data_IF_148180137421
#
_entry.id   IF_148180137421
#
_cell.length_a   1.000
_cell.length_b   1.000
_cell.length_c   1.000
_cell.angle_alpha   90.00
_cell.angle_beta   90.00
_cell.angle_gamma   90.00
#
_symmetry.space_group_name_H-M   'P 1'
#
loop_
_entity.id
_entity.type
_entity.pdbx_description
1 polymer ?
#
# COMPACT_ATOMS: atom_id res chain seq x y z
N UNK A 1 11.73 -1.84 -8.53
CA UNK A 1 11.23 -3.19 -7.78
C UNK A 1 11.35 -4.40 -8.91
N UNK A 2 12.56 -4.89 -8.67
CA UNK A 2 12.71 -6.60 -9.89
C UNK A 2 11.83 -7.60 -8.76
N UNK A 3 11.69 -6.93 -7.30
CA UNK A 3 11.24 -8.43 -6.66
C UNK A 3 9.72 -8.98 -6.95
N UNK A 4 8.86 -8.10 -7.43
CA UNK A 4 7.58 -8.55 -8.20
C UNK A 4 7.66 -9.44 -9.48
N UNK A 5 8.87 -9.12 -9.96
CA UNK A 5 9.20 -10.07 -11.57
C UNK A 5 9.82 -11.17 -11.28
N UNK A 6 9.83 -11.79 -10.00
CA UNK A 6 10.25 -12.92 -9.25
C UNK A 6 9.67 -14.08 -9.78
N UNK A 7 9.76 -15.42 -10.36
CA UNK A 7 8.59 -16.14 -10.60
C UNK A 7 8.78 -17.03 -8.80
N UNK A 8 9.40 -16.75 -8.47
CA UNK A 8 9.35 -16.93 -6.98
C UNK A 8 8.50 -16.78 -5.72
N UNK A 9 8.10 -15.07 -6.53
CA UNK A 9 6.80 -14.22 -5.91
C UNK A 9 5.38 -14.54 -5.94
N UNK A 10 4.99 -14.87 -5.00
CA UNK A 10 3.30 -15.21 -4.61
C UNK A 10 2.83 -14.52 -5.31
N UNK A 11 1.79 -13.63 -6.24
CA UNK A 11 1.00 -12.58 -7.08
C UNK A 11 -0.36 -13.10 -6.84
N UNK A 12 -0.64 -14.20 -6.23
CA UNK A 12 -2.18 -14.83 -5.60
C UNK A 12 -2.45 -14.72 -4.01
N UNK A 13 -1.13 -15.00 -3.38
CA UNK A 13 -1.23 -14.56 -2.08
C UNK A 13 -1.07 -12.93 -2.08
N UNK A 14 -0.58 -12.24 -2.64
CA UNK A 14 -0.51 -10.87 -2.55
C UNK A 14 -1.87 -10.24 -2.72
N UNK A 15 -2.63 -10.32 -3.99
CA UNK A 15 -3.99 -10.33 -4.25
C UNK A 15 -5.13 -10.60 -3.23
N UNK A 16 -4.81 -11.97 -2.41
CA UNK A 16 -5.98 -11.97 -1.62
C UNK A 16 -5.91 -11.34 -0.32
N UNK A 17 -4.66 -10.63 0.24
CA UNK A 17 -4.50 -10.80 1.83
C UNK A 17 -4.42 -9.10 1.34
N UNK A 18 -3.85 -8.31 0.37
CA UNK A 18 -3.67 -6.50 -0.09
C UNK A 18 -5.42 -5.71 0.16
N UNK A 19 -5.51 -4.76 0.63
CA UNK A 19 -6.04 -4.17 0.66
C UNK A 19 -6.41 -3.56 -0.64
N UNK A 20 -7.79 -3.37 -1.15
CA UNK A 20 -8.48 -2.94 -2.26
C UNK A 20 -9.19 -1.46 -2.12
N UNK A 21 -9.19 -0.76 -3.03
CA UNK A 21 -9.23 0.98 -2.84
C UNK A 21 -11.04 1.32 -2.67
N UNK A 22 -11.08 2.31 -1.92
CA UNK A 22 -12.52 2.31 -1.57
C UNK A 22 -13.31 3.08 -3.00
N UNK A 23 -14.32 2.64 -3.44
CA UNK A 23 -14.99 3.61 -4.56
C UNK A 23 -14.93 5.20 -4.44
N UNK A 24 -14.45 5.88 -2.95
CA UNK A 24 -14.68 7.28 -3.01
C UNK A 24 -13.38 7.67 -3.60
N UNK A 25 -12.53 6.82 -3.58
CA UNK A 25 -11.53 7.14 -4.46
C UNK A 25 -11.32 7.71 -5.57
N UNK A 26 -11.95 6.25 -6.65
CA UNK A 26 -12.69 6.27 -7.77
C UNK A 26 -13.46 7.97 -8.14
N UNK A 27 -14.84 7.80 -7.23
CA UNK A 27 -15.59 8.84 -7.38
C UNK A 27 -14.79 10.65 -7.28
N UNK A 28 -13.31 10.23 -6.56
CA UNK A 28 -12.93 11.75 -6.84
C UNK A 28 -12.20 11.70 -8.01
N UNK A 29 -11.33 10.76 -8.45
CA UNK A 29 -10.67 10.82 -9.81
C UNK A 29 -11.31 10.84 -11.12
N UNK A 30 -12.68 11.01 -10.92
CA UNK A 30 -13.94 10.45 -12.08
C UNK A 30 -14.27 12.19 -12.21
N UNK A 31 -14.66 13.17 -11.08
CA UNK A 31 -15.14 14.08 -10.53
C UNK A 31 -14.14 15.12 -10.90
N UNK A 32 -12.64 14.39 -10.59
CA UNK A 32 -11.46 15.40 -11.29
C UNK A 32 -11.55 15.79 -12.93
N UNK A 33 -11.59 14.48 -13.18
CA UNK A 33 -11.50 14.09 -14.71
C UNK A 33 -13.02 14.84 -15.50
N UNK A 34 -13.72 14.75 -14.60
CA UNK A 34 -15.11 15.46 -15.32
C UNK A 34 -15.07 17.01 -15.01
N UNK A 35 -13.99 18.11 -14.69
CA UNK A 35 -14.18 19.26 -14.38
C UNK A 35 -13.28 19.62 -16.16
N UNK A 36 -12.62 19.15 -16.95
CA UNK A 36 -12.18 18.94 -18.14
C UNK A 36 -13.11 19.68 -19.64
N UNK A 37 -12.68 20.75 -20.33
CA UNK A 37 -13.39 21.53 -20.87
C UNK A 37 -13.79 20.57 -22.57
N UNK A 38 -12.99 19.15 -22.61
CA UNK A 38 -13.28 18.41 -23.27
C UNK A 38 -12.94 17.50 -22.93
N UNK A 39 -13.42 16.63 -22.26
CA UNK A 39 -13.41 15.22 -21.64
C UNK A 39 -14.08 14.36 -22.17
N UNK A 40 -13.20 13.32 -22.46
CA UNK A 40 -13.59 12.11 -23.14
C UNK A 40 -13.43 10.69 -22.34
N UNK A 41 -14.25 9.72 -22.09
CA UNK A 41 -14.07 8.80 -21.21
C UNK A 41 -13.44 7.31 -22.26
N UNK A 42 -12.82 7.53 -23.55
CA UNK A 42 -12.81 7.03 -24.44
C UNK A 42 -11.49 5.52 -23.91
N UNK A 43 -10.12 5.70 -23.39
CA UNK A 43 -9.05 5.09 -23.30
C UNK A 43 -8.65 5.50 -21.89
N UNK A 44 -8.11 4.76 -20.83
CA UNK A 44 -7.56 4.95 -19.43
C UNK A 44 -6.17 3.93 -19.69
N UNK A 45 -5.18 4.63 -18.91
CA UNK A 45 -3.87 3.71 -18.93
C UNK A 45 -3.23 3.75 -17.32
N UNK A 46 -2.91 2.81 -16.74
CA UNK A 46 -2.47 2.49 -15.40
C UNK A 46 -1.11 1.28 -15.81
N UNK A 47 -0.75 2.64 -14.97
CA UNK A 47 1.00 2.09 -15.07
C UNK A 47 1.65 1.71 -13.97
N UNK A 48 1.80 0.53 -13.97
CA UNK A 48 2.29 -0.62 -12.45
C UNK A 48 1.31 -0.72 -12.37
N UNK A 49 0.34 -1.70 -12.54
CA UNK A 49 -1.03 -2.27 -12.74
C UNK A 49 -1.12 -3.28 -11.93
N UNK A 50 0.23 -3.87 -11.81
CA UNK A 50 0.30 -5.00 -10.80
C UNK A 50 -0.48 -6.20 -10.91
N UNK A 51 -1.59 -6.72 -10.05
CA UNK A 51 -2.23 -7.90 -10.66
C UNK A 51 -3.98 -7.29 -10.99
N UNK A 52 -3.68 -6.02 -11.34
CA UNK A 52 -4.75 -5.47 -12.56
C UNK A 52 -5.82 -4.32 -12.00
N UNK A 53 -5.02 -4.37 -10.33
CA UNK A 53 -6.06 -3.72 -9.64
C UNK A 53 -6.46 -2.38 -10.02
N UNK A 54 -5.77 -1.44 -9.84
CA UNK A 54 -6.57 -0.14 -10.04
C UNK A 54 -7.21 -0.10 -11.00
N UNK A 55 -6.57 -0.57 -12.57
CA UNK A 55 -7.18 -0.63 -13.51
C UNK A 55 -8.83 -1.19 -14.01
N UNK A 56 -9.09 -2.34 -12.73
CA UNK A 56 -10.62 -2.77 -12.57
C UNK A 56 -11.64 -1.77 -13.17
N UNK A 57 -11.87 -0.33 -11.45
CA UNK A 57 -12.26 0.44 -11.48
C UNK A 57 -12.69 1.29 -12.13
N UNK A 58 -11.39 1.36 -12.86
CA UNK A 58 -11.70 2.74 -14.57
C UNK A 58 -12.67 2.29 -15.19
N UNK A 59 -13.99 1.70 -14.66
CA UNK A 59 -15.09 1.53 -16.08
C UNK A 59 -15.62 2.09 -16.77
N UNK A 60 -15.63 3.51 -16.27
CA UNK A 60 -15.95 4.61 -17.16
C UNK A 60 -15.55 4.49 -18.68
N UNK A 61 -14.18 4.24 -18.55
CA UNK A 61 -13.24 4.32 -19.83
C UNK A 61 -14.01 3.13 -20.92
N UNK A 62 -14.31 3.24 -22.31
CA UNK A 62 -14.53 2.36 -23.09
C UNK A 62 -13.08 1.48 -23.53
N UNK A 63 -12.01 1.75 -23.00
CA UNK A 63 -11.18 1.03 -23.14
C UNK A 63 -10.06 1.56 -21.94
N UNK A 64 -9.76 -0.14 -21.74
CA UNK A 64 -8.49 0.47 -20.60
C UNK A 64 -7.41 -0.46 -20.68
N UNK A 65 -6.07 0.00 -20.55
CA UNK A 65 -4.99 -0.70 -20.75
C UNK A 65 -4.43 -0.88 -19.39
N UNK A 66 -3.66 -1.92 -18.57
CA UNK A 66 -3.00 -2.18 -17.40
C UNK A 66 -1.44 -2.31 -18.33
N UNK A 67 0.01 -1.62 -18.19
CA UNK A 67 0.72 -2.17 -18.14
C UNK A 67 1.91 -2.34 -16.83
N UNK A 68 2.59 -3.09 -16.83
CA UNK A 68 3.28 -3.59 -15.50
C UNK A 68 4.43 -4.65 -15.79
N UNK A 69 5.75 -3.86 -15.69
CA UNK A 69 7.18 -5.16 -16.49
C UNK A 69 7.09 -6.43 -15.48
N UNK A 70 6.36 -7.14 -14.78
CA UNK A 70 5.78 -8.13 -14.47
C UNK A 70 4.88 -8.81 -15.20
N UNK A 71 5.72 -10.10 -15.66
CA UNK A 71 4.89 -10.87 -16.53
C UNK A 71 3.81 -12.01 -15.45
N UNK A 72 4.35 -12.06 -14.23
CA UNK A 72 3.13 -12.83 -13.08
C UNK A 72 2.28 -11.99 -12.80
N UNK A 73 2.50 -10.63 -12.67
CA UNK A 73 1.57 -9.88 -12.35
C UNK A 73 0.55 -9.55 -13.35
N UNK A 74 1.17 -9.46 -14.04
CA UNK A 74 0.20 -9.35 -15.91
C UNK A 74 -0.53 -10.51 -15.82
N UNK A 75 0.06 -11.87 -15.31
CA UNK A 75 -1.11 -13.08 -16.05
C UNK A 75 -1.57 -13.30 -14.62
N UNK A 76 -1.53 -12.73 -13.52
CA UNK A 76 -2.15 -12.64 -11.94
C UNK A 76 -3.73 -11.34 -12.43
N UNK A 77 -3.55 -10.41 -13.03
CA UNK A 77 -4.33 -9.63 -13.70
C UNK A 77 -5.29 -9.88 -14.39
N UNK A 78 -4.94 -11.06 -15.68
CA UNK A 78 -5.63 -11.44 -16.43
C UNK A 78 -6.73 -12.30 -15.71
N UNK A 79 -5.84 -13.39 -15.02
CA UNK A 79 -6.85 -14.46 -14.05
C UNK A 79 -7.90 -13.37 -13.68
N UNK A 80 -7.30 -12.31 -12.75
CA UNK A 80 -8.23 -11.43 -11.74
C UNK A 80 -9.14 -10.18 -12.85
N UNK A 81 -9.68 -10.84 -13.83
CA UNK A 81 -10.42 -10.00 -13.93
C UNK A 81 -11.80 -9.40 -13.70
N UNK A 82 -12.04 -9.54 -12.07
CA UNK A 82 -12.48 -8.81 -11.08
C UNK A 82 -11.29 -8.14 -10.10
N UNK A 83 -11.13 -7.49 -10.13
CA UNK A 83 -11.14 -6.27 -8.24
C UNK A 83 -9.89 -5.41 -8.53
N UNK A 84 -9.66 -4.46 -7.76
CA UNK A 84 -8.99 -3.38 -8.19
C UNK A 84 -7.76 -2.60 -7.25
N UNK A 85 -7.06 -1.52 -7.34
CA UNK A 85 -5.19 -1.55 -6.77
C UNK A 85 -4.97 0.00 -7.35
N UNK A 86 -4.87 0.74 -6.69
CA UNK A 86 -3.53 1.79 -6.88
C UNK A 86 -2.12 1.72 -6.22
N UNK A 87 -1.48 2.44 -5.56
CA UNK A 87 -0.83 2.49 -3.97
C UNK A 87 -0.70 3.35 -2.98
N UNK A 88 -0.44 2.41 -1.15
CA UNK A 88 -0.97 2.98 -0.41
C UNK A 88 0.55 2.92 0.78
N UNK A 89 0.79 4.09 2.01
CA UNK A 89 2.06 3.66 2.58
C UNK A 89 1.56 2.79 2.99
N UNK A 90 2.77 3.07 4.90
CA UNK A 90 3.01 2.09 5.54
C UNK A 90 1.29 2.01 6.82
N UNK A 91 1.05 0.63 7.06
CA UNK A 91 -0.28 0.49 7.52
C UNK A 91 -0.46 0.77 9.28
N UNK A 92 -1.70 1.58 9.66
CA UNK A 92 -1.50 1.71 11.05
C UNK A 92 -2.79 0.85 11.39
N UNK A 93 -2.83 0.32 12.96
CA UNK A 93 -3.86 -0.10 13.66
C UNK A 93 -4.82 1.22 14.14
N UNK A 94 -5.96 0.86 13.45
CA UNK A 94 -7.06 2.29 13.43
C UNK A 94 -7.21 3.04 15.30
N UNK A 95 -7.20 1.73 15.48
CA UNK A 95 -7.51 1.78 17.48
C UNK A 95 -6.13 1.87 18.59
N UNK A 96 -5.11 1.84 17.80
CA UNK A 96 -4.15 1.17 18.76
C UNK A 96 -3.08 1.88 18.18
N UNK A 97 -3.19 3.46 18.03
CA UNK A 97 -1.90 4.24 17.57
C UNK A 97 -0.50 3.80 18.54
N UNK A 98 -0.41 3.59 19.66
CA UNK A 98 0.89 3.21 20.26
C UNK A 98 1.17 1.73 19.32
N UNK A 99 0.53 0.82 18.64
CA UNK A 99 1.50 0.44 17.77
C UNK A 99 2.01 1.21 16.47
N UNK A 100 1.74 2.17 16.69
CA UNK A 100 2.71 2.61 14.81
C UNK A 100 4.30 3.14 15.58
N UNK A 101 5.03 3.09 16.66
CA UNK A 101 6.09 2.75 16.84
C UNK A 101 6.74 1.44 16.83
N UNK A 102 6.17 0.44 17.18
CA UNK A 102 6.37 -0.78 16.57
C UNK A 102 6.49 -1.37 15.11
N UNK A 103 5.14 -0.90 14.38
CA UNK A 103 5.04 -1.26 12.90
C UNK A 103 6.09 -0.40 12.28
N UNK A 104 6.83 0.91 12.85
CA UNK A 104 7.79 1.71 12.28
C UNK A 104 9.14 1.11 12.20
N UNK A 105 9.48 0.41 13.83
CA UNK A 105 10.38 -0.53 13.95
C UNK A 105 10.96 -1.51 12.89
N UNK A 106 9.42 -2.23 13.14
CA UNK A 106 9.54 -3.30 12.14
C UNK A 106 9.62 -3.12 10.75
N UNK A 107 9.17 -2.17 10.34
CA UNK A 107 9.35 -1.76 8.77
C UNK A 107 10.46 -1.22 8.52
N UNK A 108 10.99 -0.26 9.18
CA UNK A 108 11.85 0.67 8.80
C UNK A 108 12.87 1.12 9.38
N UNK A 109 13.04 0.08 10.28
CA UNK A 109 14.50 0.13 11.57
C UNK A 109 15.65 0.03 10.64
N UNK A 110 16.42 0.00 11.37
CA UNK A 110 17.96 -0.06 10.77
C UNK A 110 18.66 -1.52 11.69
N UNK A 111 18.17 -1.96 11.77
CA UNK A 111 18.40 -3.28 12.41
C UNK A 111 18.06 -4.52 11.74
N UNK A 112 19.03 -5.23 11.15
CA UNK A 112 19.11 -6.37 9.75
C UNK A 112 18.42 -7.26 10.67
N UNK A 113 18.67 -7.86 11.77
CA UNK A 113 18.00 -9.33 12.35
C UNK A 113 16.37 -8.72 12.80
N UNK A 114 16.24 -7.76 13.00
CA UNK A 114 14.54 -7.23 13.58
C UNK A 114 14.07 -6.41 13.18
N UNK A 115 14.76 -5.87 12.24
CA UNK A 115 13.62 -5.12 11.16
C UNK A 115 14.14 -5.56 9.43
N UNK A 116 13.10 -4.99 8.51
CA UNK A 116 12.82 -5.25 7.23
C UNK A 116 13.27 -3.85 6.89
N UNK A 117 14.15 -2.98 7.05
CA UNK A 117 14.61 -1.36 6.15
C UNK A 117 15.83 -1.93 5.86
N UNK A 118 16.25 -2.66 6.33
CA UNK A 118 17.65 -2.49 5.21
C UNK A 118 17.57 -3.57 4.01
N UNK A 119 16.07 -4.04 3.71
CA UNK A 119 15.80 -4.83 3.02
C UNK A 119 14.53 -4.63 1.82
N UNK A 120 14.38 -3.05 1.79
CA UNK A 120 13.19 -2.37 0.87
C UNK A 120 14.19 -1.99 -0.04
N UNK A 121 14.06 -1.89 -1.41
CA UNK A 121 14.31 -1.24 -2.50
C UNK A 121 14.15 0.04 -2.08
N UNK A 122 15.22 0.84 -1.61
CA UNK A 122 15.65 2.65 -1.73
C UNK A 122 16.03 2.91 -3.12
N UNK A 123 15.53 4.40 -3.91
CA UNK A 123 14.50 5.41 -3.01
C UNK A 123 13.19 5.29 -2.97
N UNK A 124 12.84 4.32 -3.78
CA UNK A 124 11.16 3.88 -4.10
C UNK A 124 10.22 4.08 -2.42
N UNK A 125 10.91 3.06 -1.79
CA UNK A 125 10.74 2.51 -0.62
C UNK A 125 9.94 4.27 0.22
N UNK A 126 11.28 5.43 0.52
CA UNK A 126 11.63 6.37 1.23
C UNK A 126 10.22 7.24 0.28
N UNK A 127 10.18 7.16 -0.74
CA UNK A 127 9.05 8.40 -1.18
C UNK A 127 7.71 7.96 -1.00
N UNK A 128 7.41 6.56 -1.28
CA UNK A 128 6.15 6.30 -0.91
C UNK A 128 5.28 6.23 0.80
N UNK A 129 6.46 5.85 1.63
CA UNK A 129 6.18 6.23 2.76
C UNK A 129 6.01 7.29 2.99
N UNK A 130 6.98 8.59 2.73
CA UNK A 130 6.83 10.55 2.64
C UNK A 130 6.04 10.74 2.07
N UNK A 131 4.89 9.92 1.73
CA UNK A 131 2.89 10.18 1.11
C UNK A 131 3.72 10.98 -0.07
N UNK A 132 4.62 10.34 -1.15
CA UNK A 132 5.09 11.16 -2.09
C UNK A 132 5.82 12.68 -2.27
N UNK A 133 5.72 13.29 -1.50
CA UNK A 133 6.59 14.43 -1.18
C UNK A 133 7.49 14.89 -1.55
N UNK A 134 8.21 13.75 -2.21
CA UNK A 134 9.79 14.13 -2.81
C UNK A 134 9.06 14.01 -4.80
N UNK A 135 7.64 13.98 -4.69
CA UNK A 135 7.06 13.93 -6.28
C UNK A 135 7.55 15.45 -6.52
N UNK A 136 8.28 16.26 -7.25
CA UNK A 136 8.01 17.96 -7.53
C UNK A 136 6.49 18.02 -7.95
N UNK A 137 5.93 19.00 -8.38
CA UNK A 137 5.19 19.56 -8.44
C UNK A 137 5.14 19.80 -10.44
N UNK A 138 4.22 19.53 -11.49
CA UNK A 138 4.47 19.61 -12.27
C UNK A 138 5.33 20.42 -13.59
N UNK A 139 4.66 21.87 -12.74
CA UNK A 139 5.17 22.61 -13.00
C UNK A 139 6.61 22.97 -13.40
N UNK A 140 7.03 22.24 -12.16
CA UNK A 140 8.57 22.89 -12.36
C UNK A 140 9.35 21.85 -12.94
N UNK A 141 8.91 20.23 -13.30
CA UNK A 141 9.71 19.74 -14.60
C UNK A 141 9.47 19.67 -16.00
N UNK A 142 7.68 20.32 -16.22
CA UNK A 142 7.49 20.84 -17.47
C UNK A 142 6.56 21.64 -17.75
N UNK A 143 6.94 22.77 -17.58
CA UNK A 143 6.26 24.26 -17.60
C UNK A 143 5.49 24.27 -18.64
N UNK A 144 4.02 24.68 -17.74
CA UNK A 144 3.25 24.95 -18.86
C UNK A 144 2.19 23.61 -19.55
N UNK A 145 2.90 22.68 -19.05
CA UNK A 145 2.20 21.15 -19.81
C UNK A 145 0.95 20.88 -18.66
N UNK A 146 0.77 21.57 -17.96
CA UNK A 146 -0.33 20.56 -17.20
C UNK A 146 -0.82 22.19 -15.66
N UNK A 147 -2.24 22.35 -15.62
CA UNK A 147 -2.99 22.91 -14.89
C UNK A 147 -3.97 21.62 -14.09
N UNK A 148 -4.66 22.86 -12.96
CA UNK A 148 -5.54 22.48 -12.17
C UNK A 148 -4.77 21.21 -11.13
N UNK A 149 -3.57 21.66 -10.53
CA UNK A 149 -2.68 20.40 -9.55
C UNK A 149 -3.22 20.43 -8.55
N UNK A 150 -3.33 19.38 -7.84
CA UNK A 150 -3.85 18.71 -6.66
C UNK A 150 -3.06 17.74 -6.14
N UNK A 151 -2.19 17.86 -4.82
CA UNK A 151 -2.00 17.08 -4.13
C UNK A 151 -2.72 16.66 -2.95
N UNK A 152 -3.48 15.62 -2.29
CA UNK A 152 -4.58 15.22 -1.24
C UNK A 152 -3.60 13.81 -0.53
N UNK A 153 -4.05 14.37 0.54
CA UNK A 153 -3.10 13.61 1.58
C UNK A 153 -4.39 13.08 2.75
N UNK A 154 -4.79 11.66 2.94
CA UNK A 154 -5.69 10.95 3.61
C UNK A 154 -4.94 9.95 4.14
N UNK A 155 -4.16 10.88 5.49
CA UNK A 155 -3.61 10.47 6.33
C UNK A 155 -3.74 10.51 7.68
N UNK A 156 -5.07 11.23 7.79
CA UNK A 156 -5.78 11.56 9.22
C UNK A 156 -4.50 11.93 10.22
N UNK A 157 -4.81 11.68 11.61
CA UNK A 157 -4.12 12.07 12.63
C UNK A 157 -2.40 11.68 12.47
N UNK A 158 -1.93 10.46 11.60
CA UNK A 158 -0.77 10.12 11.62
C UNK A 158 0.18 10.78 11.37
N UNK A 159 -0.05 11.82 10.89
CA UNK A 159 0.70 12.67 9.77
C UNK A 159 0.57 14.03 9.87
N UNK A 160 0.70 14.50 10.86
CA UNK A 160 0.03 15.86 11.17
C UNK A 160 0.82 17.47 10.70
N UNK A 161 1.65 16.97 10.41
CA UNK A 161 2.89 17.82 9.37
C UNK A 161 2.21 17.69 8.01
N UNK A 162 1.93 17.08 7.06
CA UNK A 162 1.02 16.90 5.89
C UNK A 162 0.01 18.14 5.89
N UNK A 163 0.47 19.26 4.35
CA UNK A 163 -0.49 20.22 4.62
C UNK A 163 -2.03 19.52 4.26
N UNK A 164 -3.02 19.87 5.27
CA UNK A 164 -4.61 19.74 4.85
C UNK A 164 -4.84 18.24 5.02
N UNK A 165 -4.18 17.69 6.06
CA UNK A 165 -4.53 16.05 6.31
C UNK A 165 -6.12 16.25 6.26
N UNK A 166 -6.51 14.96 5.19
CA UNK A 166 -8.11 14.03 4.88
C UNK A 166 -7.97 12.84 5.60
N UNK A 167 -9.08 13.03 6.19
CA UNK A 167 -9.74 11.17 7.10
C UNK A 167 -9.20 10.29 6.07
N UNK A 168 -8.61 8.84 6.74
CA UNK A 168 -7.69 7.58 6.26
C UNK A 168 -9.04 7.50 5.12
N UNK A 169 -9.17 7.08 4.62
CA UNK A 169 -10.30 6.26 3.35
C UNK A 169 -9.90 4.69 2.99
N UNK A 170 -8.77 4.55 3.04
CA UNK A 170 -8.47 3.12 2.81
C UNK A 170 -8.56 2.79 3.85
N UNK A 171 -9.31 1.58 4.29
CA UNK A 171 -9.38 0.58 5.51
C UNK A 171 -9.79 -0.64 5.61
N UNK A 172 -9.53 -1.79 6.68
CA UNK A 172 -10.14 -2.75 6.43
C UNK A 172 -10.10 -3.34 7.68
N UNK A 173 -11.08 -4.13 8.30
CA UNK A 173 -11.15 -4.94 9.40
C UNK A 173 -10.87 -5.74 8.64
N UNK A 174 -9.78 -6.52 9.53
CA UNK A 174 -9.59 -8.50 8.91
C UNK A 174 -9.14 -8.81 10.70
N UNK A 175 -8.99 -10.09 10.47
CA UNK A 175 -8.67 -10.92 11.22
C UNK A 175 -7.21 -10.64 11.68
N UNK A 176 -6.59 -11.01 13.10
CA UNK A 176 -4.82 -11.43 13.49
C UNK A 176 -4.44 -12.07 12.54
N UNK A 177 -4.89 -13.35 11.89
CA UNK A 177 -4.60 -13.93 11.31
C UNK A 177 -4.39 -13.34 9.66
N UNK A 178 -5.52 -12.98 8.98
CA UNK A 178 -4.91 -11.85 8.47
C UNK A 178 -4.43 -10.74 7.87
N UNK A 179 -3.94 -10.38 9.22
CA UNK A 179 -2.68 -9.42 9.23
C UNK A 179 -1.62 -9.83 9.22
N UNK A 180 -1.10 -11.15 9.90
CA UNK A 180 0.07 -11.69 9.46
C UNK A 180 0.17 -12.58 8.04
N UNK A 181 -0.83 -13.00 7.46
CA UNK A 181 -0.94 -13.44 6.40
C UNK A 181 -0.65 -12.24 4.98
N UNK A 182 -0.87 -10.55 5.36
CA UNK A 182 -0.56 -9.44 4.79
C UNK A 182 0.49 -8.83 4.99
N UNK A 183 0.88 -9.29 5.97
CA UNK A 183 2.92 -8.91 6.55
C UNK A 183 3.47 -10.14 6.00
N UNK A 184 2.97 -11.00 5.60
CA UNK A 184 3.86 -11.95 4.74
C UNK A 184 3.95 -11.82 3.00
N UNK A 185 3.21 -10.42 2.73
CA UNK A 185 3.36 -10.52 1.49
C UNK A 185 4.40 -8.80 0.95
N UNK A 186 5.05 -9.10 2.07
CA UNK A 186 5.63 -7.65 1.83
C UNK A 186 7.33 -8.26 0.75
N UNK A 187 7.64 -6.98 0.15
CA UNK A 187 8.95 -6.99 -0.84
C UNK A 187 9.67 -7.50 -0.12
N UNK A 188 10.28 -6.87 0.93
CA UNK A 188 11.27 -6.60 1.95
C UNK A 188 11.60 -8.15 2.40
N UNK A 189 10.27 -8.70 2.90
CA UNK A 189 10.42 -9.81 3.56
C UNK A 189 10.47 -11.01 2.56
N UNK A 190 10.09 -10.90 2.03
CA UNK A 190 10.94 -12.32 0.86
C UNK A 190 12.50 -11.71 0.73
N UNK A 191 12.69 -10.46 0.17
CA UNK A 191 14.57 -10.21 0.04
C UNK A 191 15.12 -10.97 1.48
N UNK A 192 14.57 -10.38 2.84
CA UNK A 192 15.02 -11.42 4.04
C UNK A 192 15.17 -12.76 4.11
N UNK A 193 14.05 -13.43 3.46
CA UNK A 193 14.10 -14.77 3.93
C UNK A 193 15.24 -15.22 2.15
N UNK A 194 14.92 -14.68 1.30
CA UNK A 194 16.22 -15.00 0.21
C UNK A 194 17.41 -15.24 1.10
N UNK A 195 17.75 -14.31 1.68
CA UNK A 195 19.25 -13.63 2.10
C UNK A 195 19.26 -14.29 3.58
N UNK A 196 18.75 -14.64 4.45
CA UNK A 196 18.49 -15.14 5.77
C UNK A 196 17.81 -16.67 5.77
N UNK A 197 17.79 -17.41 5.30
CA UNK A 197 16.29 -18.24 5.10
C UNK A 197 16.00 -18.60 6.88
N UNK A 198 17.47 -18.93 7.34
CA UNK A 198 16.88 -19.46 8.68
C UNK A 198 16.32 -18.93 10.13
N UNK A 199 16.00 -17.62 9.31
CA UNK A 199 14.60 -16.95 10.08
C UNK A 199 13.43 -17.54 10.12
N UNK A 200 13.18 -18.59 8.88
CA UNK A 200 12.12 -19.56 8.65
C UNK A 200 12.07 -20.43 9.54
N UNK A 201 13.18 -20.75 10.50
CA UNK A 201 13.44 -22.35 11.17
C UNK A 201 13.67 -21.92 12.50
N UNK A 202 13.41 -20.23 12.85
CA UNK A 202 13.53 -20.01 14.62
C UNK A 202 11.96 -20.36 15.21
N UNK A 203 12.55 -20.95 16.63
CA UNK A 203 11.11 -21.27 16.98
C UNK A 203 10.25 -20.95 17.79
N UNK A 204 10.85 -19.45 17.97
CA UNK A 204 10.02 -17.80 18.24
C UNK A 204 9.21 -17.65 17.17
N UNK A 205 9.48 -18.04 15.68
CA UNK A 205 8.92 -17.68 14.34
C UNK A 205 9.54 -16.70 13.70
N UNK A 206 9.36 -16.66 12.66
CA UNK A 206 9.94 -15.97 11.43
C UNK A 206 9.72 -14.68 11.96
N UNK A 207 10.17 -13.30 11.82
CA UNK A 207 10.35 -11.70 11.67
C UNK A 207 8.81 -11.40 11.67
N UNK A 208 8.29 -11.86 10.47
CA UNK A 208 6.57 -11.64 10.61
C UNK A 208 6.03 -12.10 11.75
N UNK A 209 6.16 -13.50 11.99
CA UNK A 209 5.63 -13.82 13.63
C UNK A 209 5.67 -12.71 14.64
N UNK A 210 6.88 -12.34 14.99
CA UNK A 210 7.62 -11.83 16.27
C UNK A 210 6.88 -10.58 16.26
N UNK A 211 7.12 -9.47 15.12
CA UNK A 211 6.23 -8.80 14.98
C UNK A 211 5.06 -8.71 15.18
N UNK A 212 4.11 -9.93 14.61
CA UNK A 212 2.68 -9.99 14.84
C UNK A 212 2.35 -10.08 16.34
N UNK A 213 3.31 -11.03 17.04
CA UNK A 213 2.92 -11.01 18.78
C UNK A 213 3.33 -9.57 19.21
N UNK A 214 4.67 -8.76 18.99
CA UNK A 214 4.39 -7.32 19.86
C UNK A 214 3.65 -6.59 19.56
N UNK A 215 2.91 -6.87 18.45
CA UNK A 215 1.48 -5.83 17.96
C UNK A 215 0.67 -6.46 19.06
N UNK A 216 0.36 -7.91 19.20
CA UNK A 216 -0.82 -7.90 20.38
C UNK A 216 -0.79 -7.92 21.48
N UNK A 217 1.38 -8.15 21.99
CA UNK A 217 1.29 -7.69 23.44
C UNK A 217 1.10 -5.98 23.78
N UNK A 218 1.44 -5.22 23.02
CA UNK A 218 0.83 -3.86 22.74
C UNK A 218 -0.69 -3.50 23.03
N UNK A 219 -1.42 -4.17 22.15
CA UNK A 219 -2.76 -3.95 22.30
C UNK A 219 -3.30 -4.63 23.76
N UNK A 220 -2.67 -5.63 24.62
CA UNK A 220 -2.85 -5.96 25.89
C UNK A 220 -2.17 -5.35 26.46
N UNK A 221 -1.05 -4.32 26.23
CA UNK A 221 -0.37 -3.28 27.49
C UNK A 221 -1.14 -1.98 27.49
N UNK A 222 -1.76 -1.62 26.43
CA UNK A 222 -2.45 -0.29 26.29
C UNK A 222 -3.94 -0.80 26.20
N UNK A 223 -4.79 -1.58 26.38
CA UNK A 223 -6.08 -1.45 26.20
C UNK A 223 -6.55 -2.08 27.77
N UNK A 224 -5.78 -2.45 28.63
CA UNK A 224 -5.65 -3.74 29.89
C UNK A 224 -6.60 -4.86 29.04
N UNK A 225 -6.69 -5.06 28.46
CA UNK A 225 -7.73 -6.08 27.46
C UNK A 225 -6.88 -7.42 27.53
N UNK A 226 -7.51 -9.13 27.79
CA UNK A 226 -7.32 -10.32 27.21
C UNK A 226 -5.96 -9.93 25.72
N UNK A 227 -4.97 -11.54 25.60
CA UNK A 227 -4.66 -11.22 24.39
C UNK A 227 -5.62 -11.51 23.42
N UNK A 228 -5.58 -10.84 21.86
CA UNK A 228 -6.69 -11.32 21.01
C UNK A 228 -6.36 -12.79 20.54
N UNK A 229 -6.87 -13.17 20.43
CA UNK A 229 -7.16 -14.39 19.40
C UNK A 229 -7.17 -14.61 17.78
N UNK A 230 -6.53 -15.03 17.14
CA UNK A 230 -5.85 -15.17 15.87
C UNK A 230 -6.99 -15.10 15.22
N UNK A 231 -8.63 -15.27 16.05
CA UNK A 231 -9.93 -15.08 14.57
C UNK A 231 -10.41 -13.62 14.87
N UNK A 232 -10.17 -12.88 16.33
CA UNK A 232 -10.11 -11.58 16.51
C UNK A 232 -9.66 -10.87 16.03
N UNK A 233 -10.77 -9.68 15.29
CA UNK A 233 -10.79 -8.79 14.05
C UNK A 233 -9.74 -7.71 14.87
N UNK A 234 -9.37 -6.85 13.88
CA UNK A 234 -8.37 -5.44 13.59
C UNK A 234 -8.72 -4.49 13.05
N UNK A 235 -8.89 -3.31 13.14
CA UNK A 235 -8.67 -2.41 12.22
C UNK A 235 -7.64 -2.17 11.71
N UNK A 236 -7.41 -2.06 10.24
CA UNK A 236 -6.37 -1.55 9.75
C UNK A 236 -6.60 -0.38 8.71
N UNK A 237 -5.54 0.12 9.04
CA UNK A 237 -5.81 1.73 7.83
C UNK A 237 -4.59 2.40 7.36
N UNK A 238 -4.43 2.52 6.20
CA UNK A 238 -3.25 2.81 5.24
C UNK A 238 -3.53 4.66 4.58
N UNK A 239 -2.52 5.10 5.27
CA UNK A 239 -2.34 7.01 4.72
C UNK A 239 -1.87 6.54 3.16
N UNK A 240 -2.30 7.43 2.74
CA UNK A 240 -2.85 7.70 1.32
C UNK A 240 -2.16 9.27 0.65
N UNK A 241 -1.80 9.18 -0.62
CA UNK A 241 -1.79 10.55 -1.25
C UNK A 241 -2.04 10.20 -2.44
N UNK A 242 -2.26 11.18 -3.09
CA UNK A 242 -3.15 11.32 -4.30
C UNK A 242 -3.00 12.54 -4.85
N UNK A 243 -1.90 12.33 -6.29
CA UNK A 243 -1.87 13.65 -7.09
C UNK A 243 -2.10 13.48 -8.40
N UNK A 244 -2.94 14.46 -8.81
CA UNK A 244 -3.72 14.81 -9.93
C UNK A 244 -3.21 15.94 -10.76
N UNK A 245 -3.24 15.87 -12.09
CA UNK A 245 -2.74 16.80 -12.76
C UNK A 245 -3.37 16.75 -14.10
N UNK A 246 -4.08 18.04 -14.71
CA UNK A 246 -5.00 17.98 -16.07
C UNK A 246 -3.42 18.24 -17.07
N UNK A 247 -3.53 17.82 -18.18
CA UNK A 247 -2.69 18.49 -19.56
C UNK A 247 -3.84 19.39 -20.23
N UNK A 248 -2.36 20.71 -20.17
CA UNK A 248 -3.29 22.35 -21.03
C UNK A 248 -4.19 21.59 -22.16
#
# INVERSE_FOLDING_TARGET
>A
MATYAKASYNAAKYAANRPTYPPQLFDLLFRYHERGANVRFNTAVDIGCGPGQATLELTPFKKIIGVDPSDTMIQQARNNLTTAGCGYSEFRLSYHPSATTLIHAYSQGSDPENSLGPYWERPGRTILDEHLVAIPDPEAVVPGQFMDFQRLYFSGEHHPMLPSPQPVILKKTMTWNGLLAYLRTFSSLHTLHEKYPEDLQRSDGDIAVRVWNQLKADVVRNNRSDAPRNMDEVDVEWPMAVILARHV
#
